data_IF_371111748928
#
_entry.id   IF_371111748928
#
_cell.length_a   1.000
_cell.length_b   1.000
_cell.length_c   1.000
_cell.angle_alpha   90.00
_cell.angle_beta   90.00
_cell.angle_gamma   90.00
#
_symmetry.space_group_name_H-M   'P 1'
#
loop_
_entity.id
_entity.type
_entity.pdbx_description
1 polymer ?
#
# COMPACT_ATOMS: atom_id res chain seq x y z
N UNK A 1 10.30 -4.36 -25.68
CA UNK A 1 8.94 -3.35 -26.22
C UNK A 1 7.67 -4.86 -26.08
N UNK A 2 7.76 -5.73 -26.06
CA UNK A 2 6.87 -7.14 -25.17
C UNK A 2 6.31 -6.75 -23.56
N UNK A 3 7.19 -6.60 -22.71
CA UNK A 3 7.03 -6.14 -21.51
C UNK A 3 5.48 -5.42 -20.81
N UNK A 4 5.30 -3.94 -22.29
CA UNK A 4 4.26 -2.75 -21.93
C UNK A 4 3.02 -2.86 -22.46
N UNK A 5 2.94 -4.33 -23.25
CA UNK A 5 1.47 -4.79 -23.63
C UNK A 5 0.70 -5.61 -23.16
N UNK A 6 1.98 -6.49 -22.20
CA UNK A 6 0.85 -7.10 -21.05
C UNK A 6 0.42 -6.60 -19.98
N UNK A 7 1.07 -5.36 -19.38
CA UNK A 7 0.42 -4.42 -18.60
C UNK A 7 -0.68 -3.78 -18.94
N UNK A 8 -0.63 -3.56 -20.30
CA UNK A 8 -2.00 -2.99 -21.10
C UNK A 8 -3.32 -3.32 -21.01
N UNK A 9 -3.00 -5.13 -20.89
CA UNK A 9 -3.84 -6.00 -21.36
C UNK A 9 -4.72 -6.33 -20.16
N UNK A 10 -3.75 -6.13 -18.51
CA UNK A 10 -4.54 -6.22 -17.71
C UNK A 10 -5.41 -5.23 -16.74
N UNK A 11 -5.01 -3.96 -17.17
CA UNK A 11 -5.47 -2.70 -16.83
C UNK A 11 -6.81 -2.18 -17.15
N UNK A 12 -7.03 -2.70 -18.96
CA UNK A 12 -8.19 -2.95 -19.11
C UNK A 12 -9.19 -3.70 -19.58
N UNK A 13 -9.67 -4.73 -18.94
CA UNK A 13 -11.15 -5.22 -18.71
C UNK A 13 -11.85 -4.23 -19.10
N UNK A 14 -13.04 -3.98 -19.98
CA UNK A 14 -14.43 -3.38 -20.55
C UNK A 14 -14.95 -3.10 -18.80
N UNK A 15 -15.30 -1.44 -18.85
CA UNK A 15 -15.97 -1.37 -17.55
C UNK A 15 -17.72 -2.48 -17.74
N UNK A 16 -18.09 -2.74 -16.67
CA UNK A 16 -19.18 -3.68 -16.90
C UNK A 16 -20.33 -2.50 -17.89
N UNK A 17 -20.75 -3.18 -18.69
CA UNK A 17 -21.89 -2.91 -19.63
C UNK A 17 -22.58 -1.77 -18.91
N UNK A 18 -23.26 -0.54 -19.67
CA UNK A 18 -24.00 0.24 -18.66
C UNK A 18 -25.04 0.21 -17.59
N UNK A 19 -24.83 0.42 -16.50
CA UNK A 19 -25.62 0.04 -15.04
C UNK A 19 -25.03 -0.90 -14.36
N UNK A 20 -23.95 -1.72 -14.56
CA UNK A 20 -23.25 -2.48 -13.80
C UNK A 20 -23.32 -2.56 -11.90
N UNK A 21 -22.88 -3.19 -11.67
CA UNK A 21 -22.60 -2.62 -9.86
C UNK A 21 -21.26 -3.40 -9.63
N UNK A 22 -20.21 -2.24 -9.74
CA UNK A 22 -18.68 -2.72 -8.86
C UNK A 22 -18.80 -2.45 -7.41
N UNK A 23 -18.32 -3.80 -6.91
CA UNK A 23 -18.07 -3.15 -5.07
C UNK A 23 -16.60 -3.61 -5.61
N UNK A 24 -15.82 -2.33 -4.76
CA UNK A 24 -14.53 -2.20 -4.44
C UNK A 24 -14.29 -2.53 -2.72
N UNK A 25 -13.80 -3.59 -2.65
CA UNK A 25 -13.11 -3.38 -1.19
C UNK A 25 -11.82 -3.09 -1.18
N UNK A 26 -11.28 -2.19 -0.01
CA UNK A 26 -10.00 -1.56 0.14
C UNK A 26 -9.49 -2.13 1.30
N UNK A 27 -7.96 -2.71 0.97
CA UNK A 27 -7.51 -2.72 2.00
C UNK A 27 -7.89 -3.91 3.15
N UNK A 28 -9.02 -4.79 3.05
CA UNK A 28 -10.14 -5.61 4.00
C UNK A 28 -8.27 -6.88 4.19
N UNK A 29 -7.24 -6.73 4.45
CA UNK A 29 -6.40 -7.64 4.60
C UNK A 29 -6.44 -8.05 5.93
N UNK A 30 -5.52 -9.20 6.53
CA UNK A 30 -5.57 -9.28 8.07
C UNK A 30 -5.02 -8.21 8.96
N UNK A 31 -3.83 -7.96 8.57
CA UNK A 31 -3.14 -6.98 9.32
C UNK A 31 -3.57 -5.90 9.59
N UNK A 32 -5.22 -5.44 9.26
CA UNK A 32 -5.95 -3.97 9.57
C UNK A 32 -6.81 -4.91 10.66
N UNK A 33 -7.34 -6.20 10.73
CA UNK A 33 -8.59 -7.03 11.81
C UNK A 33 -8.03 -7.22 13.13
N UNK A 34 -8.56 -7.11 13.95
CA UNK A 34 -8.62 -7.63 15.04
C UNK A 34 -8.35 -9.24 15.35
N UNK A 35 -7.46 -9.64 15.97
CA UNK A 35 -6.94 -9.46 17.51
C UNK A 35 -5.74 -9.67 16.88
N UNK A 36 -5.14 -9.42 15.44
CA UNK A 36 -4.04 -10.13 15.48
C UNK A 36 -3.07 -9.40 14.67
N UNK A 37 -3.71 -8.51 14.20
CA UNK A 37 -3.49 -7.64 13.46
C UNK A 37 -2.34 -6.01 12.97
N UNK A 38 -1.36 -6.21 12.44
CA UNK A 38 0.32 -5.43 13.17
C UNK A 38 -0.33 -4.09 13.08
N UNK A 39 -1.38 -3.69 12.35
CA UNK A 39 -1.95 -2.47 12.02
C UNK A 39 -3.53 -2.30 12.67
N UNK A 40 -4.01 -2.97 13.60
CA UNK A 40 -5.35 -3.77 13.63
C UNK A 40 -6.11 -2.44 14.18
N UNK A 41 -7.69 -2.29 13.15
CA UNK A 41 -8.71 -1.28 13.34
C UNK A 41 -9.91 -1.85 14.05
N UNK A 42 -9.97 -1.51 15.74
CA UNK A 42 -11.05 -1.55 16.45
C UNK A 42 -12.50 -1.54 15.31
N UNK A 43 -13.34 -2.63 14.96
CA UNK A 43 -14.75 -2.89 14.60
C UNK A 43 -14.35 -3.61 13.02
N UNK A 44 -12.78 -3.55 12.57
CA UNK A 44 -12.94 -4.21 11.30
C UNK A 44 -13.30 -5.28 11.16
N UNK A 45 -13.14 -6.70 11.93
CA UNK A 45 -13.64 -7.75 11.88
C UNK A 45 -15.08 -7.77 11.72
N UNK A 46 -16.00 -6.92 12.33
CA UNK A 46 -17.62 -6.74 12.29
C UNK A 46 -17.44 -6.52 10.89
N UNK A 47 -16.88 -5.47 10.35
CA UNK A 47 -17.00 -4.66 8.87
C UNK A 47 -16.91 -5.89 7.85
N UNK A 48 -15.64 -6.93 8.47
CA UNK A 48 -15.09 -8.09 7.23
C UNK A 48 -16.63 -9.17 7.14
N UNK A 49 -17.14 -9.40 8.00
CA UNK A 49 -18.62 -9.81 8.34
C UNK A 49 -19.70 -9.01 7.27
N UNK A 50 -20.02 -7.82 7.59
CA UNK A 50 -20.57 -7.15 6.94
C UNK A 50 -20.64 -6.99 5.15
N UNK A 51 -19.10 -7.08 4.99
CA UNK A 51 -18.58 -7.28 3.29
C UNK A 51 -18.82 -8.35 2.87
N UNK A 52 -18.80 -10.03 3.56
CA UNK A 52 -18.89 -11.05 3.08
C UNK A 52 -20.67 -11.48 3.03
N UNK A 53 -21.55 -11.11 4.21
CA UNK A 53 -22.63 -11.10 3.96
C UNK A 53 -23.29 -10.26 2.69
N UNK A 54 -22.89 -8.91 2.49
CA UNK A 54 -23.49 -8.40 1.16
C UNK A 54 -23.10 -9.06 -0.04
N UNK A 55 -21.36 -9.78 -0.28
CA UNK A 55 -21.70 -10.46 -0.99
C UNK A 55 -21.99 -11.64 -1.29
N UNK A 56 -22.39 -12.20 -0.59
CA UNK A 56 -23.04 -14.04 -0.40
C UNK A 56 -24.73 -13.34 -0.54
N UNK A 57 -25.16 -11.77 0.04
CA UNK A 57 -26.63 -11.88 -0.32
C UNK A 57 -26.83 -11.27 -1.69
N UNK A 58 -25.90 -10.46 -2.62
CA UNK A 58 -25.80 -10.34 -3.75
C UNK A 58 -26.38 -11.77 -5.28
N UNK A 59 -25.63 -12.89 -4.75
CA UNK A 59 -25.63 -14.63 -5.35
C UNK A 59 -27.48 -14.68 -5.26
N UNK A 60 -28.29 -14.26 -3.97
CA UNK A 60 -29.50 -15.26 -4.27
C UNK A 60 -30.09 -14.52 -5.35
N UNK A 61 -31.40 -15.63 -5.94
CA UNK A 61 -32.00 -15.48 -6.76
C UNK A 61 -33.14 -13.56 -6.52
N UNK A 62 -33.23 -13.71 -5.73
CA UNK A 62 -34.24 -12.58 -4.76
C UNK A 62 -33.77 -10.98 -4.64
N UNK A 63 -32.14 -11.04 -5.11
CA UNK A 63 -31.60 -9.95 -4.42
C UNK A 63 -32.09 -8.69 -5.35
N UNK A 64 -32.20 -7.64 -4.51
CA UNK A 64 -32.35 -6.32 -4.73
C UNK A 64 -30.91 -5.87 -5.27
N UNK A 65 -29.54 -6.14 -4.72
CA UNK A 65 -28.35 -5.54 -5.46
C UNK A 65 -27.65 -6.99 -5.96
N UNK A 66 -27.48 -6.60 -7.36
CA UNK A 66 -26.36 -8.07 -7.96
C UNK A 66 -25.02 -7.01 -7.71
N UNK A 67 -23.96 -7.48 -7.53
CA UNK A 67 -22.70 -6.96 -8.00
C UNK A 67 -22.28 -7.92 -9.22
N UNK A 68 -21.95 -7.01 -10.18
CA UNK A 68 -21.36 -7.60 -11.49
C UNK A 68 -19.42 -7.71 -11.40
N UNK A 69 -19.00 -6.87 -10.64
CA UNK A 69 -17.64 -6.55 -10.37
C UNK A 69 -17.33 -6.79 -9.23
N UNK A 70 -16.15 -7.15 -8.67
CA UNK A 70 -15.15 -7.18 -7.53
C UNK A 70 -14.05 -6.61 -8.10
N UNK A 71 -13.76 -5.66 -7.15
CA UNK A 71 -12.47 -4.85 -7.22
C UNK A 71 -11.34 -5.31 -5.75
N UNK A 72 -10.62 -6.13 -5.31
CA UNK A 72 -10.03 -5.65 -3.95
C UNK A 72 -8.71 -5.10 -3.90
N UNK A 73 -8.33 -4.41 -3.48
CA UNK A 73 -7.18 -3.75 -2.85
C UNK A 73 -6.36 -4.44 -1.89
N UNK A 74 -4.74 -4.43 -2.20
CA UNK A 74 -4.28 -4.73 -1.21
C UNK A 74 -3.03 -3.94 -1.10
N UNK A 75 -3.11 -3.36 0.20
CA UNK A 75 -1.41 -2.70 0.83
C UNK A 75 -0.73 -3.85 0.75
N UNK A 76 0.87 -3.34 0.06
CA UNK A 76 1.34 -4.46 -0.32
C UNK A 76 2.85 -3.99 -0.09
N UNK A 77 3.90 -3.86 1.45
CA UNK A 77 4.38 -3.45 1.72
C UNK A 77 6.12 -4.65 2.02
N UNK A 78 6.88 -3.83 1.55
CA UNK A 78 8.43 -4.32 1.72
C UNK A 78 8.39 -3.81 3.17
N UNK A 79 9.58 -4.94 3.86
CA UNK A 79 9.92 -4.47 5.21
C UNK A 79 10.63 -3.23 4.82
N UNK A 80 11.90 -2.93 4.32
CA UNK A 80 12.44 -1.78 4.27
C UNK A 80 11.19 -0.99 3.15
N UNK A 81 10.59 0.31 4.11
CA UNK A 81 9.92 0.77 3.05
C UNK A 81 9.95 2.49 4.21
N UNK A 82 9.85 3.33 3.44
CA UNK A 82 10.27 4.73 4.10
C UNK A 82 8.87 4.88 5.09
N UNK A 83 7.71 4.58 4.97
CA UNK A 83 7.59 4.79 6.30
C UNK A 83 7.22 3.58 7.14
N UNK A 84 8.39 2.55 7.52
CA UNK A 84 8.27 1.82 8.19
C UNK A 84 9.61 2.17 9.20
N UNK A 85 9.76 1.42 10.49
CA UNK A 85 11.00 1.69 11.23
C UNK A 85 12.43 1.50 10.93
N UNK A 86 12.38 0.38 9.79
CA UNK A 86 13.34 -0.23 9.66
C UNK A 86 13.65 0.68 8.70
N UNK A 87 13.58 2.03 7.91
CA UNK A 87 14.42 2.62 7.11
C UNK A 87 15.38 3.39 7.38
N UNK A 88 14.96 3.94 8.39
CA UNK A 88 15.47 5.15 9.11
C UNK A 88 16.45 4.84 10.74
N UNK A 89 17.17 5.39 11.11
CA UNK A 89 17.41 5.11 12.24
C UNK A 89 18.03 6.49 12.82
N UNK A 90 18.42 6.54 14.27
CA UNK A 90 18.98 7.83 14.73
C UNK A 90 20.82 7.93 15.31
N UNK A 91 21.05 8.89 15.61
CA UNK A 91 22.77 8.69 16.02
C UNK A 91 22.94 7.62 16.97
N UNK A 92 21.77 7.25 17.47
CA UNK A 92 22.69 6.25 19.21
C UNK A 92 22.12 4.83 18.23
N UNK A 93 21.44 4.97 16.62
CA UNK A 93 21.12 3.42 15.94
C UNK A 93 19.54 2.86 16.83
N UNK A 94 19.04 3.91 17.46
CA UNK A 94 17.28 3.54 17.70
C UNK A 94 17.22 3.94 16.59
N UNK A 95 16.22 2.97 16.48
CA UNK A 95 14.50 3.19 15.11
C UNK A 95 13.20 4.08 15.81
N UNK A 96 12.87 4.27 14.80
CA UNK A 96 11.49 5.60 15.61
C UNK A 96 10.53 4.19 15.47
N UNK A 97 9.66 4.66 16.60
CA UNK A 97 8.93 3.92 17.07
C UNK A 97 7.73 3.50 16.59
N UNK A 98 6.57 2.91 15.96
CA UNK A 98 5.39 2.90 15.35
C UNK A 98 4.71 4.35 15.70
N UNK A 99 4.07 5.02 14.84
CA UNK A 99 2.93 6.24 15.10
C UNK A 99 4.02 7.68 15.41
N UNK A 100 5.53 7.18 15.01
CA UNK A 100 6.48 8.67 14.83
C UNK A 100 5.99 8.71 14.08
N UNK A 101 5.67 10.63 13.74
CA UNK A 101 5.74 11.98 12.92
C UNK A 101 7.22 12.02 12.39
N UNK A 102 7.40 11.98 11.33
CA UNK A 102 9.01 12.33 10.48
C UNK A 102 9.12 13.53 9.97
N UNK A 103 9.40 14.57 10.45
CA UNK A 103 8.90 16.10 9.48
C UNK A 103 10.55 16.27 9.02
N UNK A 104 10.44 16.87 7.77
CA UNK A 104 11.70 17.58 7.06
C UNK A 104 13.10 18.13 7.84
N UNK A 105 12.37 18.93 8.77
CA UNK A 105 13.40 19.58 9.46
C UNK A 105 14.02 18.72 10.67
N UNK A 106 13.61 17.39 11.26
CA UNK A 106 13.99 16.40 11.90
C UNK A 106 15.34 15.55 11.17
N UNK A 107 15.03 15.46 9.16
CA UNK A 107 15.80 14.88 8.70
C UNK A 107 17.04 15.76 8.45
N UNK A 108 16.49 16.96 8.25
CA UNK A 108 17.58 18.13 8.08
C UNK A 108 18.78 18.05 9.25
N UNK A 109 18.27 18.05 10.38
CA UNK A 109 18.76 18.26 11.45
C UNK A 109 19.72 17.26 12.17
N UNK A 110 19.75 15.98 11.37
CA UNK A 110 20.18 14.62 11.98
C UNK A 110 19.41 13.93 13.04
N UNK A 111 18.30 14.28 13.52
CA UNK A 111 17.62 13.14 14.42
C UNK A 111 17.02 12.46 13.33
N UNK A 112 16.61 11.91 12.56
CA UNK A 112 16.17 10.66 11.66
C UNK A 112 16.86 11.17 10.59
N UNK A 113 17.57 9.93 9.97
CA UNK A 113 18.76 9.19 8.49
C UNK A 113 18.04 8.36 8.36
N UNK A 114 17.84 8.53 6.80
CA UNK A 114 17.62 6.61 6.09
C UNK A 114 18.82 6.49 6.13
N UNK A 115 18.65 4.77 6.53
CA UNK A 115 19.54 3.83 6.84
C UNK A 115 20.55 3.28 5.43
N UNK A 116 21.62 4.36 5.12
CA UNK A 116 22.72 3.57 4.25
C UNK A 116 23.27 2.36 4.49
N UNK A 117 23.43 2.05 5.71
CA UNK A 117 24.05 0.54 5.50
C UNK A 117 23.29 -0.62 5.25
N UNK A 118 22.20 -0.18 4.45
CA UNK A 118 21.38 -1.11 3.94
C UNK A 118 21.92 -0.67 2.36
N UNK A 119 22.46 -1.15 1.46
CA UNK A 119 22.17 -0.98 0.56
C UNK A 119 20.77 -1.10 -0.19
N UNK A 120 20.04 -0.36 -0.65
CA UNK A 120 19.17 -0.26 -0.89
C UNK A 120 19.22 -0.62 -2.81
N UNK A 121 18.29 -1.16 -3.45
CA UNK A 121 18.42 -1.53 -4.64
C UNK A 121 17.82 -0.53 -5.07
N UNK A 122 18.13 0.85 -4.94
CA UNK A 122 17.86 2.21 -5.42
C UNK A 122 18.41 2.12 -6.90
N UNK A 123 18.18 1.72 -8.01
CA UNK A 123 18.16 1.51 -9.61
C UNK A 123 19.11 2.77 -9.70
N UNK A 124 20.18 2.54 -10.28
CA UNK A 124 21.01 3.60 -11.11
C UNK A 124 20.17 4.55 -11.97
N UNK A 125 18.63 4.08 -12.37
CA UNK A 125 17.72 4.73 -13.31
C UNK A 125 17.37 5.62 -12.48
N UNK A 126 17.28 5.64 -10.87
CA UNK A 126 16.79 6.75 -10.48
C UNK A 126 17.32 8.08 -9.93
N UNK A 127 18.61 7.89 -10.13
CA UNK A 127 19.69 8.92 -10.02
C UNK A 127 19.72 9.96 -11.26
N UNK A 128 19.35 9.76 -12.51
CA UNK A 128 19.07 10.38 -13.24
C UNK A 128 17.49 10.57 -13.48
N UNK A 129 16.48 10.04 -13.11
CA UNK A 129 15.15 10.69 -13.17
C UNK A 129 14.73 11.76 -12.71
N UNK A 130 13.65 12.60 -13.35
CA UNK A 130 13.32 13.24 -12.55
C UNK A 130 12.27 13.16 -12.02
N UNK A 131 12.60 12.78 -10.05
CA UNK A 131 11.92 12.74 -9.33
C UNK A 131 11.22 13.34 -8.98
N UNK A 132 9.73 14.03 -8.37
CA UNK A 132 9.63 15.82 -8.41
C UNK A 132 10.57 16.96 -8.75
N UNK A 133 10.39 17.03 -10.12
CA UNK A 133 10.83 17.94 -10.92
C UNK A 133 12.00 18.22 -10.57
N UNK A 134 13.14 17.48 -9.97
CA UNK A 134 14.73 17.86 -9.63
C UNK A 134 15.24 16.44 -9.44
N UNK A 135 16.30 15.96 -9.66
CA UNK A 135 17.62 15.49 -9.48
C UNK A 135 18.04 15.28 -7.93
N UNK A 136 18.29 13.85 -7.35
CA UNK A 136 18.68 14.08 -5.83
C UNK A 136 20.69 13.42 -6.70
N UNK A 137 21.45 13.76 -6.34
CA UNK A 137 22.66 12.81 -6.93
C UNK A 137 23.47 13.59 -5.93
N UNK A 138 24.76 13.02 -5.29
CA UNK A 138 25.44 13.49 -4.03
C UNK A 138 26.72 13.52 -5.30
N UNK A 139 27.57 14.12 -4.10
CA UNK A 139 29.12 14.21 -4.63
C UNK A 139 29.84 13.36 -5.48
N UNK A 140 29.80 12.08 -5.54
CA UNK A 140 30.04 10.78 -5.88
C UNK A 140 28.98 10.65 -7.34
N UNK A 141 27.81 11.09 -7.61
CA UNK A 141 27.27 10.65 -8.74
C UNK A 141 26.29 9.90 -8.45
N UNK A 142 26.36 9.21 -7.20
CA UNK A 142 25.18 8.17 -6.02
C UNK A 142 24.04 9.06 -5.99
N UNK A 143 22.47 8.58 -5.53
CA UNK A 143 21.68 8.77 -5.32
C UNK A 143 21.07 9.49 -4.01
N UNK A 144 21.29 10.35 -3.84
CA UNK A 144 20.89 11.39 -2.38
C UNK A 144 19.47 11.19 -1.58
N UNK A 145 19.51 9.72 -0.98
CA UNK A 145 18.62 9.36 -0.09
C UNK A 145 18.36 9.80 0.94
N UNK A 146 19.28 10.94 1.48
CA UNK A 146 18.60 12.12 2.19
C UNK A 146 18.19 13.27 1.84
N UNK A 147 18.55 13.99 0.70
CA UNK A 147 17.81 14.93 -0.08
C UNK A 147 16.59 14.67 -0.23
N UNK A 148 16.28 13.15 -1.16
CA UNK A 148 15.30 12.62 -1.50
C UNK A 148 14.25 12.58 -0.15
N UNK A 149 14.27 12.67 0.41
CA UNK A 149 13.56 11.99 2.30
C UNK A 149 13.18 13.55 2.62
N UNK A 150 14.07 14.59 2.43
CA UNK A 150 13.79 15.63 3.46
C UNK A 150 12.89 16.42 2.04
N UNK A 151 12.94 16.07 0.85
CA UNK A 151 11.86 17.10 -0.29
C UNK A 151 11.13 16.31 -0.32
N UNK A 152 10.59 15.11 0.38
CA UNK A 152 9.36 14.19 0.20
C UNK A 152 8.69 14.66 1.78
N UNK A 153 9.30 14.72 2.47
CA UNK A 153 8.48 15.56 3.68
C UNK A 153 8.31 16.80 3.56
N UNK A 154 8.71 17.53 2.83
CA UNK A 154 8.46 19.00 2.75
C UNK A 154 7.23 18.99 1.74
N UNK A 155 6.99 18.27 0.48
CA UNK A 155 6.15 18.38 0.07
C UNK A 155 4.32 17.51 0.38
N UNK A 156 4.88 16.46 1.80
CA UNK A 156 3.58 16.42 1.97
C UNK A 156 2.82 17.66 3.26
N UNK A 157 4.04 18.24 4.07
CA UNK A 157 4.11 19.58 5.33
C UNK A 157 3.66 20.57 4.13
N UNK A 158 3.93 20.98 2.70
CA UNK A 158 3.77 22.31 2.15
C UNK A 158 2.35 21.30 1.73
N UNK A 159 1.67 20.34 1.61
CA UNK A 159 0.75 19.69 0.43
C UNK A 159 -0.67 20.25 1.70
N UNK A 160 -0.69 20.45 3.07
CA UNK A 160 -1.54 20.13 3.71
C UNK A 160 -2.52 19.06 4.54
N UNK A 161 -1.79 17.81 3.90
CA UNK A 161 -2.24 16.76 3.78
C UNK A 161 -1.93 15.66 5.62
N UNK A 162 -1.22 14.83 5.00
CA UNK A 162 -0.37 13.84 6.37
C UNK A 162 0.56 14.16 6.11
N UNK A 163 1.82 14.29 7.54
CA UNK A 163 3.14 14.34 7.37
C UNK A 163 3.34 12.97 7.24
N UNK A 164 4.75 12.61 6.79
CA UNK A 164 5.46 11.15 7.01
C UNK A 164 5.14 10.61 8.32
N UNK A 165 4.59 9.74 8.47
CA UNK A 165 3.91 8.77 9.66
C UNK A 165 5.22 7.36 9.63
N UNK A 166 5.38 7.13 10.58
CA UNK A 166 6.05 5.50 11.03
C UNK A 166 4.82 4.65 11.48
N UNK A 167 4.71 3.83 10.47
CA UNK A 167 3.47 2.61 10.67
C UNK A 167 4.07 1.25 11.59
N UNK A 168 3.49 0.47 11.99
CA UNK A 168 4.44 -0.96 12.62
C UNK A 168 4.55 -1.60 11.15
N UNK A 169 5.29 -2.18 11.15
CA UNK A 169 5.56 -3.65 9.85
C UNK A 169 3.80 -4.11 9.57
N UNK A 170 3.20 -3.60 8.69
CA UNK A 170 1.97 -4.28 8.08
C UNK A 170 2.19 -4.87 6.77
N UNK A 171 1.31 -5.52 6.35
CA UNK A 171 0.97 -6.11 4.87
C UNK A 171 2.43 -6.33 4.46
N UNK A 172 3.13 -6.66 4.86
CA UNK A 172 4.25 -7.30 4.19
C UNK A 172 4.23 -8.50 3.21
N UNK A 173 4.81 -8.28 1.83
CA UNK A 173 4.30 -9.05 0.60
C UNK A 173 4.91 -10.70 1.29
N UNK A 174 3.89 -11.31 0.93
CA UNK A 174 4.28 -12.75 1.58
C UNK A 174 4.21 -12.94 3.50
N UNK A 175 3.62 -12.47 3.79
CA UNK A 175 2.63 -12.39 4.92
C UNK A 175 1.78 -12.84 5.32
N UNK A 176 1.06 -13.67 6.23
CA UNK A 176 -0.08 -13.97 6.74
C UNK A 176 -0.77 -12.58 6.93
N UNK A 177 -0.27 -11.27 7.28
CA UNK A 177 -0.88 -10.07 7.36
C UNK A 177 -1.41 -9.51 6.16
N UNK A 178 -0.57 -10.25 4.77
CA UNK A 178 -1.07 -9.21 3.88
C UNK A 178 -1.85 -10.33 3.01
N UNK A 179 -2.50 -11.31 3.53
CA UNK A 179 -4.03 -11.74 2.63
C UNK A 179 -4.87 -10.80 3.01
N UNK A 180 -6.13 -11.44 2.16
CA UNK A 180 -7.58 -10.65 2.65
C UNK A 180 -7.61 -11.22 3.99
N UNK A 181 -8.68 -10.77 4.80
CA UNK A 181 -9.62 -11.52 6.07
C UNK A 181 -10.47 -12.73 5.46
N UNK A 182 -10.18 -13.46 5.84
CA UNK A 182 -11.24 -14.96 5.58
C UNK A 182 -12.86 -14.61 5.21
N UNK A 183 -13.09 -14.15 5.93
CA UNK A 183 -14.64 -14.37 5.86
C UNK A 183 -14.91 -13.54 4.21
N UNK A 184 -14.05 -12.44 4.04
CA UNK A 184 -13.65 -12.03 2.87
C UNK A 184 -13.26 -12.79 1.75
N UNK A 185 -12.49 -13.36 1.46
CA UNK A 185 -11.79 -14.40 0.88
C UNK A 185 -12.88 -15.25 0.38
N UNK A 186 -13.17 -15.98 1.13
CA UNK A 186 -14.22 -16.88 1.61
C UNK A 186 -15.83 -16.10 0.49
N UNK A 187 -15.76 -15.51 0.72
CA UNK A 187 -17.28 -15.08 -0.17
C UNK A 187 -17.06 -14.03 -1.36
N UNK A 188 -15.49 -14.12 -1.48
CA UNK A 188 -15.12 -13.80 -2.66
C UNK A 188 -15.58 -15.03 -3.87
N UNK A 189 -14.81 -16.18 -2.86
CA UNK A 189 -14.66 -17.10 -3.72
C UNK A 189 -15.87 -18.03 -4.42
N UNK A 190 -16.90 -17.68 -3.20
CA UNK A 190 -18.19 -18.26 -3.91
C UNK A 190 -18.50 -17.19 -4.68
N UNK A 191 -18.51 -16.32 -4.97
CA UNK A 191 -19.23 -15.10 -5.90
C UNK A 191 -18.16 -15.58 -7.14
N UNK A 192 -17.09 -15.76 -7.11
CA UNK A 192 -16.40 -16.13 -8.57
C UNK A 192 -16.90 -17.86 -8.82
N UNK A 193 -16.88 -18.89 -8.12
CA UNK A 193 -17.67 -20.12 -8.27
C UNK A 193 -18.83 -20.13 -9.00
N UNK A 194 -19.72 -19.14 -8.25
CA UNK A 194 -21.16 -19.23 -8.56
C UNK A 194 -21.87 -18.41 -9.98
N UNK A 195 -20.58 -17.36 -10.34
CA UNK A 195 -20.66 -16.12 -11.04
C UNK A 195 -20.63 -16.47 -12.30
N UNK A 196 -19.37 -17.74 -12.66
CA UNK A 196 -18.11 -17.31 -13.32
C UNK A 196 -17.25 -16.46 -13.53
N UNK A 197 -17.22 -15.19 -12.79
CA UNK A 197 -16.80 -14.02 -12.82
C UNK A 197 -15.59 -14.37 -12.51
N UNK A 198 -14.24 -13.33 -12.47
CA UNK A 198 -12.79 -13.23 -11.59
C UNK A 198 -13.08 -11.82 -10.73
N UNK A 199 -12.47 -11.90 -9.72
CA UNK A 199 -12.24 -10.65 -9.33
C UNK A 199 -10.88 -10.32 -9.40
N UNK A 200 -11.02 -8.72 -9.22
CA UNK A 200 -9.56 -8.06 -9.70
C UNK A 200 -8.34 -8.02 -8.29
N UNK A 201 -7.11 -8.34 -8.07
CA UNK A 201 -6.73 -7.46 -6.80
C UNK A 201 -5.91 -6.71 -7.37
N UNK A 202 -5.64 -5.23 -6.78
CA UNK A 202 -4.80 -4.54 -6.83
C UNK A 202 -3.73 -4.09 -5.76
N UNK A 203 -2.42 -4.50 -6.56
CA UNK A 203 -1.23 -4.45 -5.39
C UNK A 203 -1.02 -2.74 -5.14
N UNK A 204 -0.95 -2.54 -4.43
CA UNK A 204 -0.50 -0.81 -4.28
C UNK A 204 0.89 -0.80 -3.06
N UNK A 205 1.03 0.14 -3.01
CA UNK A 205 1.92 0.49 -1.78
C UNK A 205 3.91 -0.48 -1.98
N UNK A 206 3.92 -0.71 -2.93
CA UNK A 206 4.93 -1.66 -3.34
C UNK A 206 6.50 -0.55 -3.57
N UNK A 207 6.36 1.24 -3.66
CA UNK A 207 7.51 1.78 -3.88
C UNK A 207 8.10 2.23 -2.50
N UNK A 208 9.39 1.48 -2.05
CA UNK A 208 9.96 1.62 -0.91
C UNK A 208 9.99 3.31 -0.79
N UNK A 209 9.74 3.55 -1.99
CA UNK A 209 10.53 5.65 -1.46
C UNK A 209 9.17 6.48 -0.96
N UNK A 210 7.93 5.66 -0.85
CA UNK A 210 6.46 6.53 -1.03
C UNK A 210 5.60 5.76 -0.35
N UNK A 211 4.87 6.82 0.35
CA UNK A 211 3.46 5.99 1.47
C UNK A 211 2.09 6.63 0.70
N UNK A 212 1.35 5.68 0.43
CA UNK A 212 -0.13 5.94 -0.06
C UNK A 212 -0.55 6.32 0.54
N UNK A 213 -0.87 7.94 1.06
CA UNK A 213 -2.03 8.81 1.91
C UNK A 213 -2.65 8.82 1.37
#
# INVERSE_FOLDING_TARGET
MQFIQVIHNFICKPMPEEGGTTLLIIDAQKDFHPPNGSLAVPGADEDAKRIANLVRSSLKDDASLKIDRIVATLDSHHKLHIAHPSFWGAANGDLPKPFTVITSKEIEDGKWTPRHDRKMPVSKKLVHANIMNQKFEDKDGDFDLKAYCIEYCKRLEDGEKFNLQIWPEHCLIGSTGHSLNDDIKEAIDEWITTTGKSAEFVLKGQNLLTEMY
#
